data_IF_328465439179
#
_entry.id   IF_328465439179
#
_cell.length_a   1.000
_cell.length_b   1.000
_cell.length_c   1.000
_cell.angle_alpha   90.00
_cell.angle_beta   90.00
_cell.angle_gamma   90.00
#
_symmetry.space_group_name_H-M   'P 1'
#
loop_
_entity.id
_entity.type
_entity.pdbx_description
1 polymer ?
#
# COMPACT_ATOMS: atom_id res chain seq x y z
N UNK A 1 -9.08 8.70 12.89
CA UNK A 1 -9.95 7.87 12.17
C UNK A 1 -9.21 7.32 11.03
N UNK A 2 -9.17 5.81 11.25
CA UNK A 2 -8.57 4.41 10.87
C UNK A 2 -9.37 4.47 9.41
N UNK A 3 -9.12 4.03 8.10
CA UNK A 3 -9.89 3.99 6.85
C UNK A 3 -9.39 2.47 6.92
N UNK A 4 -10.93 1.39 7.00
CA UNK A 4 -10.25 0.23 6.70
C UNK A 4 -10.11 -0.05 5.01
N UNK A 5 -9.00 -0.57 4.99
CA UNK A 5 -8.25 -0.99 3.83
C UNK A 5 -8.70 -2.71 3.19
N UNK A 6 -9.58 -2.71 2.09
CA UNK A 6 -10.21 -4.32 1.81
C UNK A 6 -9.17 -4.12 0.72
N UNK A 7 -8.06 -5.36 0.42
CA UNK A 7 -7.81 -5.69 -0.89
C UNK A 7 -8.81 -6.49 -1.38
N UNK A 8 -9.28 -5.57 -3.02
CA UNK A 8 -10.21 -5.96 -3.74
C UNK A 8 -10.05 -6.92 -4.44
N UNK A 9 -8.55 -7.56 -4.59
CA UNK A 9 -8.67 -9.15 -4.75
C UNK A 9 -7.93 -10.20 -3.76
N UNK A 10 -8.60 -11.40 -3.73
CA UNK A 10 -8.49 -12.56 -2.55
C UNK A 10 -7.06 -12.88 -2.93
N UNK A 11 -6.47 -12.78 -4.13
CA UNK A 11 -5.11 -12.49 -4.46
C UNK A 11 -3.34 -12.01 -4.15
N UNK A 12 -4.36 -10.70 -4.05
CA UNK A 12 -3.57 -9.56 -3.28
C UNK A 12 -3.07 -10.29 -1.57
N UNK A 13 -4.42 -10.50 -1.00
CA UNK A 13 -4.25 -10.77 0.35
C UNK A 13 -3.74 -12.28 0.99
N UNK A 14 -3.09 -12.92 0.26
CA UNK A 14 -2.51 -13.74 0.14
C UNK A 14 -1.25 -13.55 0.12
N UNK A 15 -0.62 -12.79 -1.18
CA UNK A 15 0.51 -12.60 -1.49
C UNK A 15 1.08 -11.73 -0.30
N UNK A 16 0.28 -10.65 0.65
CA UNK A 16 0.83 -10.07 1.91
C UNK A 16 0.78 -10.55 2.39
N UNK A 17 -0.11 -11.83 2.93
CA UNK A 17 -0.26 -12.27 4.36
C UNK A 17 1.51 -13.16 3.93
N UNK A 18 1.71 -13.58 2.87
CA UNK A 18 2.75 -14.64 2.63
C UNK A 18 4.04 -13.94 3.18
N UNK A 19 3.96 -12.96 2.27
CA UNK A 19 5.15 -11.72 2.29
C UNK A 19 5.40 -11.38 4.22
N UNK A 20 4.18 -11.53 4.80
CA UNK A 20 4.37 -11.15 6.14
C UNK A 20 5.09 -12.18 7.01
N UNK A 21 4.59 -13.41 6.33
CA UNK A 21 5.16 -14.62 7.16
C UNK A 21 6.52 -14.54 7.18
N UNK A 22 6.91 -14.53 5.53
CA UNK A 22 8.31 -14.31 5.43
C UNK A 22 9.72 -13.79 6.03
N UNK A 23 8.69 -12.47 6.00
CA UNK A 23 9.64 -11.50 6.77
C UNK A 23 9.69 -11.61 8.11
N UNK A 24 8.24 -12.46 9.14
CA UNK A 24 8.98 -13.11 10.27
C UNK A 24 9.44 -14.19 10.61
N UNK A 25 9.15 -14.58 9.36
CA UNK A 25 10.23 -15.87 9.90
C UNK A 25 11.40 -15.73 9.28
N UNK A 26 12.01 -14.61 8.60
CA UNK A 26 13.32 -14.32 7.97
C UNK A 26 14.05 -14.73 6.81
N UNK A 27 13.33 -15.33 6.29
CA UNK A 27 13.33 -16.63 5.40
C UNK A 27 13.09 -15.34 3.88
N UNK A 28 12.43 -13.91 3.99
CA UNK A 28 12.36 -13.75 2.99
C UNK A 28 13.78 -12.93 2.35
N UNK A 29 13.29 -12.83 0.69
CA UNK A 29 14.65 -12.52 0.13
C UNK A 29 14.21 -10.57 0.00
N UNK A 30 15.48 -10.36 -0.34
CA UNK A 30 15.99 -8.87 -0.64
C UNK A 30 15.15 -8.34 -1.23
N UNK A 31 14.69 -8.26 -2.38
CA UNK A 31 13.76 -8.07 -3.41
C UNK A 31 11.70 -7.89 -2.71
N UNK A 32 11.81 -9.05 -1.84
CA UNK A 32 10.39 -9.32 -1.27
C UNK A 32 10.52 -8.21 0.27
N UNK A 33 11.67 -8.35 0.85
CA UNK A 33 11.62 -7.57 2.14
C UNK A 33 11.43 -6.07 1.65
N UNK A 34 12.07 -5.43 0.05
CA UNK A 34 12.15 -3.88 -0.19
C UNK A 34 10.54 -4.00 -0.71
N UNK A 35 10.06 -4.74 -0.97
CA UNK A 35 8.39 -4.97 -1.38
C UNK A 35 7.49 -4.72 -0.09
N UNK A 36 7.82 -5.96 0.52
CA UNK A 36 6.56 -5.75 2.28
C UNK A 36 6.79 -4.31 2.70
N UNK A 37 8.34 -3.81 2.82
CA UNK A 37 7.74 -2.44 3.42
C UNK A 37 7.44 -1.52 2.57
N UNK A 38 7.64 -1.46 1.60
CA UNK A 38 6.86 -0.11 0.87
C UNK A 38 5.39 -0.50 1.22
N UNK A 39 4.86 -1.49 0.84
CA UNK A 39 3.66 -1.84 0.43
C UNK A 39 3.04 -1.82 1.93
N UNK A 40 3.85 -1.89 3.12
CA UNK A 40 2.96 -1.99 4.68
C UNK A 40 3.15 -0.09 4.54
N UNK A 41 4.46 0.46 4.29
CA UNK A 41 3.99 2.03 4.56
C UNK A 41 3.01 2.53 3.56
N UNK A 42 2.47 2.24 2.44
CA UNK A 42 1.23 2.73 1.53
C UNK A 42 0.20 2.44 2.37
N UNK A 43 -0.24 1.11 2.81
CA UNK A 43 -0.82 0.61 3.74
C UNK A 43 -1.39 1.65 5.06
N UNK A 44 -0.12 2.11 5.39
CA UNK A 44 -0.22 2.97 6.76
C UNK A 44 -0.81 4.38 6.40
N UNK A 45 -0.33 4.72 5.50
CA UNK A 45 -0.50 6.19 4.87
C UNK A 45 -2.36 6.09 4.19
N UNK A 46 -2.05 4.89 3.68
CA UNK A 46 -3.78 4.85 2.99
C UNK A 46 -4.91 4.54 4.48
N UNK A 47 -4.62 4.00 5.16
CA UNK A 47 -5.14 3.75 6.45
C UNK A 47 -5.50 5.19 7.26
N UNK A 48 -4.54 6.06 7.62
CA UNK A 48 -4.41 7.27 8.24
C UNK A 48 -5.16 8.56 7.13
N UNK A 49 -4.52 8.86 5.89
CA UNK A 49 -5.19 9.78 4.91
C UNK A 49 -4.33 9.29 3.66
N UNK A 50 -6.01 8.66 3.22
CA UNK A 50 -6.26 7.82 1.81
C UNK A 50 -5.79 9.30 0.57
N UNK A 51 -5.65 10.09 0.98
CA UNK A 51 -5.39 11.74 -0.28
C UNK A 51 -3.99 12.02 0.58
N UNK A 52 -3.12 11.40 1.21
CA UNK A 52 -1.87 11.61 1.47
C UNK A 52 -1.25 12.23 0.35
N UNK A 53 -0.75 13.70 0.27
CA UNK A 53 0.58 14.21 -0.47
C UNK A 53 1.61 12.94 -1.30
N UNK A 54 2.05 12.38 0.02
CA UNK A 54 3.69 11.48 -0.30
C UNK A 54 2.58 9.98 -1.13
N UNK A 55 1.71 9.93 -1.50
CA UNK A 55 0.88 8.72 -2.42
C UNK A 55 0.64 8.91 -3.48
N UNK A 56 0.53 10.61 -3.99
CA UNK A 56 0.80 11.16 -4.81
C UNK A 56 1.49 10.26 -5.85
N UNK A 57 1.64 9.59 -6.97
CA UNK A 57 2.40 8.50 -7.77
C UNK A 57 1.98 8.92 -8.75
N UNK A 58 2.49 9.47 -9.63
CA UNK A 58 2.12 10.25 -11.42
C UNK A 58 1.49 9.20 -11.87
N UNK A 59 1.92 8.20 -12.01
CA UNK A 59 1.55 6.64 -12.55
C UNK A 59 0.08 6.18 -12.55
N UNK A 60 -0.85 6.74 -11.21
CA UNK A 60 -2.26 6.30 -10.38
C UNK A 60 -2.78 6.85 -10.56
N UNK A 61 -3.55 7.24 -12.12
CA UNK A 61 -4.91 8.97 -11.61
C UNK A 61 -5.74 8.71 -10.52
N UNK A 62 -6.27 7.92 -10.04
CA UNK A 62 -6.99 7.65 -8.82
C UNK A 62 -6.47 7.85 -7.44
N UNK A 63 -4.79 8.07 -7.62
CA UNK A 63 -4.48 9.02 -6.58
C UNK A 63 -4.03 9.58 -6.73
N UNK A 64 -4.33 10.68 -8.06
CA UNK A 64 -3.31 11.82 -8.46
C UNK A 64 -5.34 12.77 -8.67
N UNK A 65 -6.53 12.17 -8.96
CA UNK A 65 -7.40 13.26 -9.03
C UNK A 65 -7.66 13.94 -7.74
N UNK A 66 -7.29 14.57 -7.07
CA UNK A 66 -7.58 15.53 -5.90
C UNK A 66 -7.18 16.89 -6.06
N UNK A 67 -6.69 17.08 -7.21
CA UNK A 67 -6.17 18.77 -7.82
C UNK A 67 -7.05 18.91 -8.80
N UNK A 68 -7.91 18.50 -9.43
CA UNK A 68 -8.41 19.22 -10.77
C UNK A 68 -10.11 19.63 -10.48
N UNK A 69 -10.31 19.64 -9.09
CA UNK A 69 -11.64 20.02 -8.80
C UNK A 69 -11.84 20.96 -7.78
N UNK A 70 -10.70 22.20 -8.35
CA UNK A 70 -10.93 23.56 -7.72
C UNK A 70 -10.27 24.97 -8.65
N UNK A 71 -10.86 25.04 -9.95
CA UNK A 71 -10.68 25.89 -10.42
C UNK A 71 -12.01 25.94 -11.57
#
# INVERSE_FOLDING_TARGET
MAFMIRMGIPEMEELWNKLREDYKSGTISKNDAALYKKWGKALKLLSENPRHPSLHSHDIDQLTECDRIAA
#
